data_IF_160710295366
#
_entry.id   IF_160710295366
#
_cell.length_a   1.000
_cell.length_b   1.000
_cell.length_c   1.000
_cell.angle_alpha   90.00
_cell.angle_beta   90.00
_cell.angle_gamma   90.00
#
_symmetry.space_group_name_H-M   'P 1'
#
loop_
_entity.id
_entity.type
_entity.pdbx_description
1 polymer ?
#
# COMPACT_ATOMS: atom_id res chain seq x y z
N UNK A 1 2.14 11.89 23.08
CA UNK A 1 3.16 11.17 23.29
C UNK A 1 3.33 11.02 21.77
N UNK A 2 4.84 11.68 21.47
CA UNK A 2 5.24 11.57 20.55
C UNK A 2 5.78 10.28 20.24
N UNK A 3 5.62 9.49 19.50
CA UNK A 3 6.48 8.04 19.27
C UNK A 3 7.17 8.86 17.98
N UNK A 4 8.68 8.70 18.11
CA UNK A 4 9.70 8.81 17.68
C UNK A 4 9.62 7.54 16.85
N UNK A 5 9.06 7.39 15.29
CA UNK A 5 9.67 6.14 14.65
C UNK A 5 10.70 6.56 14.09
N UNK A 6 11.61 5.10 14.39
CA UNK A 6 13.36 5.26 13.75
C UNK A 6 12.82 4.87 12.20
N UNK A 7 12.80 5.72 11.41
CA UNK A 7 12.94 5.40 9.99
C UNK A 7 14.26 4.99 9.45
N UNK A 8 14.42 3.67 8.62
CA UNK A 8 15.35 3.11 8.44
C UNK A 8 15.79 4.01 6.87
N UNK A 9 14.77 5.10 5.97
CA UNK A 9 15.27 5.33 4.94
C UNK A 9 16.45 6.21 4.58
N UNK A 10 16.93 6.53 3.58
CA UNK A 10 18.17 7.10 3.04
C UNK A 10 18.32 8.29 3.80
N UNK A 11 16.95 9.14 3.39
CA UNK A 11 17.40 10.26 3.44
C UNK A 11 16.48 10.44 5.30
N UNK A 12 15.91 9.82 5.70
CA UNK A 12 15.70 9.59 7.37
C UNK A 12 16.94 9.68 7.70
N UNK A 13 18.15 9.07 7.11
CA UNK A 13 19.62 9.23 7.85
C UNK A 13 20.34 10.11 7.85
N UNK A 14 20.00 11.06 6.21
CA UNK A 14 21.21 12.50 6.23
C UNK A 14 19.98 13.41 7.16
N UNK A 15 19.32 13.39 7.22
CA UNK A 15 18.27 14.39 7.99
C UNK A 15 18.27 13.81 9.42
N UNK A 16 18.98 12.51 10.19
CA UNK A 16 19.03 12.69 11.43
C UNK A 16 17.35 12.45 12.13
N UNK A 17 16.28 11.25 10.56
CA UNK A 17 15.42 11.76 11.39
C UNK A 17 14.77 12.40 11.30
N UNK A 18 14.60 13.95 10.80
CA UNK A 18 14.02 15.01 10.87
C UNK A 18 12.94 15.46 9.97
N UNK A 19 11.57 15.44 10.08
CA UNK A 19 10.66 15.69 9.19
C UNK A 19 11.61 17.41 8.58
N UNK A 20 11.24 17.75 7.17
CA UNK A 20 10.51 16.96 6.52
C UNK A 20 11.36 16.27 5.54
N UNK A 21 11.08 14.66 4.85
CA UNK A 21 11.89 13.75 3.55
C UNK A 21 11.87 14.74 2.60
N UNK A 22 12.28 15.60 1.59
CA UNK A 22 11.74 15.90 0.81
C UNK A 22 11.42 15.23 -0.19
N UNK A 23 12.65 15.07 -0.79
CA UNK A 23 12.99 13.74 -1.94
C UNK A 23 11.97 12.71 -1.91
N UNK A 24 11.79 12.12 -0.69
CA UNK A 24 10.93 11.05 -0.62
C UNK A 24 8.87 11.23 -1.01
N UNK A 25 8.86 12.78 -0.34
CA UNK A 25 7.82 13.17 0.10
C UNK A 25 7.40 13.89 -1.98
N UNK A 26 8.03 14.49 -2.54
CA UNK A 26 7.70 14.85 -3.74
C UNK A 26 7.62 13.54 -5.02
N UNK A 27 8.81 12.53 -4.63
CA UNK A 27 8.67 11.53 -5.48
C UNK A 27 7.37 11.05 -5.26
N UNK A 28 6.38 10.82 -4.37
CA UNK A 28 5.47 9.71 -3.90
C UNK A 28 4.47 10.42 -4.71
N UNK A 29 4.49 11.80 -5.01
CA UNK A 29 3.51 12.10 -6.19
C UNK A 29 3.15 12.34 -6.90
N UNK A 30 4.21 11.30 -8.10
CA UNK A 30 4.49 10.55 -8.97
C UNK A 30 3.63 9.15 -9.15
N UNK A 31 3.24 8.56 -8.02
CA UNK A 31 2.43 7.47 -7.96
C UNK A 31 0.94 8.09 -8.11
N UNK A 32 0.17 9.00 -7.37
CA UNK A 32 -0.78 9.96 -7.77
C UNK A 32 -0.87 10.33 -9.32
N UNK A 33 0.60 10.81 -9.89
CA UNK A 33 0.13 11.51 -11.36
C UNK A 33 0.04 9.66 -12.16
N UNK A 34 0.49 9.20 -11.87
CA UNK A 34 0.25 7.61 -12.79
C UNK A 34 -1.12 7.75 -13.56
N UNK A 35 -2.12 7.11 -12.62
CA UNK A 35 -3.23 6.81 -13.01
C UNK A 35 -4.29 8.13 -13.50
N UNK A 36 -3.81 9.37 -13.00
CA UNK A 36 -4.32 10.64 -13.65
C UNK A 36 -3.83 10.62 -15.36
N UNK A 37 -2.88 10.62 -14.99
CA UNK A 37 -2.07 11.16 -16.57
C UNK A 37 -2.54 10.05 -17.52
N UNK A 38 -2.38 8.84 -17.08
CA UNK A 38 -2.47 7.53 -17.90
C UNK A 38 -4.60 7.38 -18.38
N UNK A 39 -5.31 8.14 -17.30
CA UNK A 39 -6.68 7.91 -17.35
C UNK A 39 -6.69 6.63 -16.35
N UNK A 40 -7.85 6.61 -15.88
CA UNK A 40 -8.42 5.45 -15.07
C UNK A 40 -8.97 4.36 -15.90
N UNK A 41 -9.06 3.19 -15.64
CA UNK A 41 -9.37 1.63 -15.98
C UNK A 41 -11.15 1.89 -16.49
N UNK A 42 -11.46 1.38 -17.45
CA UNK A 42 -13.00 1.32 -17.31
C UNK A 42 -13.39 0.03 -16.38
N UNK A 43 -12.59 -0.82 -16.44
CA UNK A 43 -13.27 -2.41 -15.60
C UNK A 43 -12.99 -1.62 -13.80
N UNK A 44 -14.14 -2.12 -13.32
CA UNK A 44 -14.31 -1.25 -11.94
C UNK A 44 -13.42 -2.10 -10.95
N UNK A 45 -12.82 -3.49 -11.07
CA UNK A 45 -11.66 -3.52 -10.25
C UNK A 45 -10.13 -3.06 -10.52
N UNK A 46 -9.71 -2.77 -12.05
CA UNK A 46 -8.53 -1.76 -11.36
C UNK A 46 -9.42 -0.57 -11.52
N UNK A 47 -10.33 -0.08 -11.77
CA UNK A 47 -10.14 1.23 -11.30
C UNK A 47 -10.01 1.99 -9.47
N UNK A 48 -10.66 0.89 -8.88
CA UNK A 48 -10.14 0.80 -7.67
C UNK A 48 -8.97 0.54 -7.52
N UNK A 49 -7.88 -0.41 -8.10
CA UNK A 49 -6.42 -0.33 -8.37
C UNK A 49 -6.01 1.29 -7.92
N UNK A 50 -6.34 1.68 -9.74
CA UNK A 50 -6.03 3.33 -9.54
C UNK A 50 -6.38 4.02 -8.50
N UNK A 51 -7.37 4.34 -8.08
CA UNK A 51 -7.75 5.08 -7.07
C UNK A 51 -7.21 4.61 -5.98
N UNK A 52 -6.88 3.56 -5.35
CA UNK A 52 -5.73 3.18 -4.18
C UNK A 52 -4.70 3.58 -4.51
N UNK A 53 -4.03 3.42 -5.38
CA UNK A 53 -2.64 3.90 -6.34
C UNK A 53 -2.23 5.49 -6.12
N UNK A 54 -3.48 6.24 -6.74
CA UNK A 54 -3.62 7.26 -6.21
C UNK A 54 -3.49 7.85 -5.29
N UNK A 55 -4.43 7.58 -4.09
CA UNK A 55 -4.40 7.78 -2.81
C UNK A 55 -3.69 7.74 -2.12
N UNK A 56 -2.50 6.57 -2.44
CA UNK A 56 -1.12 6.14 -1.64
C UNK A 56 0.05 7.15 -2.28
N UNK A 57 0.06 7.65 -3.22
CA UNK A 57 0.80 8.98 -3.28
C UNK A 57 0.71 9.87 -2.42
N UNK A 58 -0.82 10.48 -2.88
CA UNK A 58 -0.90 11.21 -1.63
C UNK A 58 -0.40 11.15 0.04
N UNK A 59 -0.87 9.91 0.44
CA UNK A 59 -0.79 9.49 1.53
C UNK A 59 0.70 9.09 2.34
N UNK A 60 1.56 8.72 1.07
CA UNK A 60 2.93 8.75 1.10
C UNK A 60 3.64 10.35 1.14
N UNK A 61 3.39 10.97 -0.08
CA UNK A 61 3.59 12.12 0.26
C UNK A 61 3.55 12.59 1.54
N UNK A 62 1.87 12.77 2.55
CA UNK A 62 2.11 13.11 3.68
C UNK A 62 2.69 12.82 4.59
N UNK A 63 2.67 11.38 4.76
CA UNK A 63 3.75 10.57 5.41
C UNK A 63 5.49 11.28 5.82
N UNK A 64 6.10 11.07 4.57
CA UNK A 64 7.33 11.65 4.57
C UNK A 64 7.51 13.07 4.53
N UNK A 65 6.64 13.83 4.58
CA UNK A 65 6.32 15.12 4.86
C UNK A 65 6.19 15.42 6.48
N UNK A 66 5.86 14.79 7.52
CA UNK A 66 5.14 14.90 8.18
C UNK A 66 6.10 14.13 9.43
N UNK A 67 6.66 12.74 8.79
CA UNK A 67 6.89 11.73 9.46
C UNK A 67 6.10 10.99 10.89
N UNK A 68 4.53 11.25 10.54
CA UNK A 68 3.85 11.07 11.62
C UNK A 68 3.22 9.57 11.53
N UNK A 69 2.92 8.43 12.83
CA UNK A 69 1.93 7.25 12.62
C UNK A 69 0.95 7.71 11.81
N UNK A 70 0.24 8.67 11.25
CA UNK A 70 -1.08 8.33 10.79
C UNK A 70 -1.03 8.34 9.68
N UNK A 71 -0.06 9.07 8.95
CA UNK A 71 0.70 9.47 7.65
C UNK A 71 1.10 7.81 7.15
N UNK A 72 1.88 7.22 8.19
CA UNK A 72 2.63 5.83 7.53
C UNK A 72 1.37 4.98 7.61
N UNK A 73 0.18 4.87 8.33
CA UNK A 73 -0.47 3.84 8.45
C UNK A 73 -1.60 3.96 7.32
N UNK A 74 -1.52 5.57 6.95
CA UNK A 74 -2.12 5.66 5.42
C UNK A 74 -1.86 5.21 4.32
N UNK A 75 -0.07 5.11 4.38
CA UNK A 75 0.73 4.96 3.40
C UNK A 75 0.70 3.46 3.10
N UNK A 76 0.71 2.81 4.44
CA UNK A 76 0.94 1.45 4.15
C UNK A 76 -0.23 0.41 3.97
N UNK A 77 -1.01 0.89 4.52
CA UNK A 77 -2.69 0.38 4.50
C UNK A 77 -3.25 0.83 2.84
N UNK A 78 -2.81 1.62 2.04
CA UNK A 78 -3.45 1.93 0.91
C UNK A 78 -2.52 1.33 -0.40
N UNK A 79 -1.06 0.66 0.07
CA UNK A 79 -0.34 -0.41 -0.80
C UNK A 79 -0.99 -1.51 -0.44
N UNK A 80 -1.48 -2.11 0.43
CA UNK A 80 -2.49 -3.42 1.02
C UNK A 80 -3.68 -3.24 -0.15
N UNK A 81 -4.16 -2.20 -0.18
CA UNK A 81 -5.49 -2.19 -0.20
C UNK A 81 -5.54 -2.47 -2.22
N UNK A 82 -4.19 -1.70 -2.49
CA UNK A 82 -3.88 -1.79 -4.13
C UNK A 82 -3.91 -3.20 -4.42
N UNK A 83 -2.98 -3.83 -3.50
CA UNK A 83 -2.51 -5.21 -3.98
C UNK A 83 -3.68 -6.25 -3.70
N UNK A 84 -4.39 -5.60 -2.88
CA UNK A 84 -5.70 -6.84 -2.57
C UNK A 84 -6.53 -6.71 -4.17
N UNK A 85 -7.17 -5.08 -4.51
CA UNK A 85 -7.99 -5.39 -5.82
C UNK A 85 -7.18 -6.06 -6.78
N UNK A 86 -5.57 -5.50 -6.71
CA UNK A 86 -4.81 -6.08 -8.31
C UNK A 86 -4.95 -8.01 -8.00
N UNK A 87 -4.68 -8.29 -7.15
CA UNK A 87 -4.25 -9.99 -7.18
C UNK A 87 -6.06 -10.29 -7.34
N UNK A 88 -7.48 -9.47 -7.01
CA UNK A 88 -8.78 -10.15 -7.23
C UNK A 88 -8.69 -9.57 -8.60
N UNK A 89 -8.48 -9.13 -9.15
CA UNK A 89 -8.43 -8.24 -10.49
C UNK A 89 -7.79 -9.65 -11.61
N UNK A 90 -6.84 -10.23 -11.10
CA UNK A 90 -6.06 -10.80 -12.11
C UNK A 90 -6.87 -12.64 -11.37
N UNK A 91 -7.09 -12.93 -10.43
CA UNK A 91 -8.29 -14.27 -9.93
C UNK A 91 -9.19 -14.12 -10.89
N UNK A 92 -10.12 -12.99 -11.09
CA UNK A 92 -11.34 -12.65 -11.66
C UNK A 92 -10.76 -13.47 -13.38
N UNK A 93 -9.54 -12.73 -13.91
CA UNK A 93 -9.18 -12.65 -15.07
C UNK A 93 -8.75 -14.55 -15.60
N UNK A 94 -7.92 -15.05 -14.67
CA UNK A 94 -7.59 -16.22 -14.96
C UNK A 94 -9.36 -17.16 -14.34
N UNK A 95 -9.90 -17.21 -13.04
CA UNK A 95 -10.56 -18.37 -12.86
C UNK A 95 -12.30 -17.57 -13.11
N UNK A 96 -12.36 -16.94 -14.60
CA UNK A 96 -14.08 -16.46 -14.59
C UNK A 96 -15.32 -17.00 -15.18
N UNK A 97 -14.48 -18.61 -15.48
CA UNK A 97 -15.38 -19.52 -15.80
C UNK A 97 -15.64 -20.77 -14.42
N UNK A 98 -14.69 -20.42 -13.81
CA UNK A 98 -15.07 -21.62 -12.50
C UNK A 98 -15.23 -20.65 -10.93
N UNK A 99 -16.64 -19.87 -10.76
CA UNK A 99 -16.89 -19.25 -9.67
C UNK A 99 -16.58 -19.46 -8.39
N UNK A 100 -16.65 -21.02 -8.18
CA UNK A 100 -16.12 -21.94 -6.71
C UNK A 100 -14.84 -21.74 -6.53
N UNK A 101 -14.21 -21.87 -7.39
CA UNK A 101 -12.94 -21.51 -7.08
C UNK A 101 -12.31 -20.13 -7.55
N UNK A 102 -12.82 -19.42 -7.96
CA UNK A 102 -12.54 -17.97 -7.67
C UNK A 102 -13.06 -17.29 -6.40
N UNK A 103 -14.58 -17.60 -5.89
CA UNK A 103 -14.63 -17.28 -4.65
C UNK A 103 -13.65 -17.60 -3.65
N UNK A 104 -13.37 -18.96 -3.69
CA UNK A 104 -12.62 -19.74 -2.44
C UNK A 104 -11.03 -18.89 -2.89
N UNK A 105 -10.57 -18.57 -3.98
CA UNK A 105 -9.14 -17.60 -3.64
C UNK A 105 -9.63 -16.11 -2.86
N UNK A 106 -10.72 -15.50 -3.75
CA UNK A 106 -10.74 -14.29 -3.13
C UNK A 106 -10.84 -14.54 -1.52
N UNK A 107 -11.42 -15.35 -1.09
CA UNK A 107 -12.01 -15.56 0.31
C UNK A 107 -10.42 -15.40 0.93
N UNK A 108 -9.45 -16.11 0.34
CA UNK A 108 -8.44 -16.31 1.20
C UNK A 108 -7.73 -15.30 1.19
N UNK A 109 -7.49 -14.49 -0.07
CA UNK A 109 -6.65 -13.02 -0.13
C UNK A 109 -7.45 -12.14 0.62
N UNK A 110 -8.68 -12.30 0.76
CA UNK A 110 -9.34 -11.47 1.76
C UNK A 110 -9.10 -11.61 3.69
N UNK A 111 -8.96 -12.92 3.85
CA UNK A 111 -8.39 -12.87 5.21
C UNK A 111 -6.96 -12.25 4.87
N UNK A 112 -6.11 -12.57 4.15
CA UNK A 112 -4.83 -12.58 3.82
C UNK A 112 -4.80 -10.93 4.49
N UNK A 113 -5.71 -10.49 3.82
CA UNK A 113 -5.54 -8.61 3.39
C UNK A 113 -6.15 -7.94 5.09
N UNK A 114 -7.09 -8.64 5.62
CA UNK A 114 -7.43 -8.23 7.03
C UNK A 114 -6.13 -8.38 8.29
N UNK A 115 -5.62 -10.12 8.01
CA UNK A 115 -4.95 -9.96 8.89
C UNK A 115 -3.31 -9.49 9.02
N UNK A 116 -3.19 -8.73 7.25
CA UNK A 116 -2.08 -7.59 7.11
C UNK A 116 -2.17 -6.64 7.72
N UNK A 117 -3.66 -5.48 7.50
CA UNK A 117 -4.43 -4.76 8.04
C UNK A 117 -3.72 -4.33 9.50
N UNK A 118 -4.41 -5.93 10.31
CA UNK A 118 -4.15 -5.76 11.46
C UNK A 118 -2.54 -5.72 12.66
N UNK A 119 -2.00 -6.57 11.47
CA UNK A 119 -0.64 -6.68 12.36
C UNK A 119 0.06 -5.30 11.91
N UNK A 120 0.02 -5.02 10.86
CA UNK A 120 0.27 -3.46 10.37
C UNK A 120 -0.31 -2.79 11.93
N UNK A 121 -1.26 -2.36 11.54
CA UNK A 121 -1.91 -1.14 12.78
C UNK A 121 -1.16 -1.46 14.31
N UNK A 122 -0.77 -2.76 14.60
CA UNK A 122 -0.51 -2.89 15.86
C UNK A 122 0.98 -2.73 16.17
N UNK A 123 1.66 -3.49 14.92
CA UNK A 123 2.94 -3.66 14.97
C UNK A 123 3.92 -1.88 15.06
N UNK A 124 4.41 -2.02 15.76
CA UNK A 124 5.61 -0.79 16.17
C UNK A 124 7.21 -0.93 15.45
N UNK A 125 6.87 -2.03 14.59
CA UNK A 125 8.48 -2.18 13.75
C UNK A 125 8.11 -1.63 12.53
N UNK A 126 8.84 -1.05 11.76
CA UNK A 126 8.65 -0.14 10.39
C UNK A 126 9.57 -1.68 9.45
N UNK A 127 10.10 -2.59 9.84
CA UNK A 127 11.06 -3.72 9.21
C UNK A 127 10.03 -4.82 9.22
N UNK A 128 8.67 -4.69 9.48
CA UNK A 128 7.78 -5.82 9.44
C UNK A 128 6.94 -5.59 8.59
N UNK A 129 6.63 -4.58 8.10
CA UNK A 129 5.48 -4.07 6.84
C UNK A 129 6.42 -4.53 5.19
N UNK A 130 7.06 -4.21 4.81
CA UNK A 130 8.23 -5.09 3.94
C UNK A 130 8.27 -6.48 3.65
N UNK A 131 8.39 -7.40 4.65
CA UNK A 131 8.58 -8.31 4.91
C UNK A 131 7.44 -8.98 4.84
N UNK A 132 6.11 -8.73 5.40
CA UNK A 132 5.16 -9.22 5.24
C UNK A 132 4.38 -8.87 3.90
N UNK A 133 4.24 -7.60 3.47
CA UNK A 133 3.93 -7.19 2.25
C UNK A 133 5.01 -7.96 0.86
N UNK A 134 6.09 -8.18 0.73
CA UNK A 134 7.02 -9.17 0.33
C UNK A 134 5.78 -10.35 0.14
N UNK A 135 6.33 -10.98 1.10
CA UNK A 135 5.38 -12.44 1.64
C UNK A 135 3.72 -12.79 0.51
N UNK A 136 3.30 -11.56 1.24
CA UNK A 136 1.50 -11.20 0.59
C UNK A 136 1.63 -11.36 -1.37
N UNK A 137 2.72 -10.77 -1.89
CA UNK A 137 2.84 -10.49 -3.17
C UNK A 137 3.34 -11.90 -3.79
N UNK A 138 3.99 -12.67 -2.91
CA UNK A 138 4.84 -14.55 -3.60
C UNK A 138 3.76 -14.87 -3.02
N UNK A 139 2.91 -15.06 -1.80
CA UNK A 139 2.08 -16.59 -1.71
C UNK A 139 0.40 -15.92 -2.91
N UNK A 140 0.70 -15.44 -3.45
CA UNK A 140 -0.61 -15.33 -4.14
C UNK A 140 -0.04 -14.87 -5.69
#
# INVERSE_FOLDING_TARGET
MENSFIHNFCESRLTNNQPPEIYNSYTSLFITLFPLVLGFPKNNIFYNVACMLAFNGVASFYYHYNLNWIGKQADEISMILANYYGIWGLLKMFYIQNKHILNWYNGWNTIFMIIFVIFNTISKYDFLFPTLFTSYITLT
#
